data_IF_753817226145
#
_entry.id   IF_753817226145
#
_cell.length_a   1.000
_cell.length_b   1.000
_cell.length_c   1.000
_cell.angle_alpha   90.00
_cell.angle_beta   90.00
_cell.angle_gamma   90.00
#
_symmetry.space_group_name_H-M   'P 1'
#
loop_
_entity.id
_entity.type
_entity.pdbx_description
1 polymer ?
#
# COMPACT_ATOMS: atom_id res chain seq x y z
N UNK A 1 -53.92 -17.12 -3.89
CA UNK A 1 -53.67 -18.34 -3.15
C UNK A 1 -52.48 -19.55 -3.44
N UNK A 2 -52.27 -20.07 -4.26
CA UNK A 2 -51.69 -21.30 -4.50
C UNK A 2 -50.09 -21.14 -4.61
N UNK A 3 -49.70 -19.67 -5.29
CA UNK A 3 -48.50 -19.00 -5.34
C UNK A 3 -47.69 -19.26 -3.67
N UNK A 4 -48.25 -18.58 -2.66
CA UNK A 4 -48.27 -18.74 -1.55
C UNK A 4 -47.95 -20.14 -0.51
N UNK A 5 -48.82 -21.12 -1.41
CA UNK A 5 -48.33 -22.44 -0.63
C UNK A 5 -47.28 -22.74 -1.04
N UNK A 6 -47.17 -22.79 -2.90
CA UNK A 6 -46.02 -23.06 -3.26
C UNK A 6 -44.38 -22.87 -2.64
N UNK A 7 -44.85 -21.92 -2.54
CA UNK A 7 -43.32 -20.67 -1.47
C UNK A 7 -43.35 -21.39 -0.06
N UNK A 8 -44.44 -21.61 0.18
CA UNK A 8 -44.43 -22.39 1.83
C UNK A 8 -43.61 -23.65 1.72
N UNK A 9 -43.73 -24.23 0.88
CA UNK A 9 -43.30 -25.78 0.50
C UNK A 9 -42.16 -25.53 -0.01
N UNK A 10 -41.93 -24.88 -1.01
CA UNK A 10 -40.48 -24.54 -0.93
C UNK A 10 -39.46 -24.45 0.27
N UNK A 11 -40.15 -23.51 1.05
CA UNK A 11 -39.24 -23.20 2.14
C UNK A 11 -39.17 -24.31 3.03
N UNK A 12 -40.03 -24.72 3.61
CA UNK A 12 -39.75 -26.13 4.43
C UNK A 12 -38.96 -26.78 3.62
N UNK A 13 -39.43 -27.68 2.52
CA UNK A 13 -38.08 -28.48 1.82
C UNK A 13 -36.74 -28.19 1.54
N UNK A 14 -36.57 -27.08 1.58
CA UNK A 14 -35.13 -26.68 1.39
C UNK A 14 -34.66 -26.56 2.73
N UNK A 15 -35.31 -26.06 3.88
CA UNK A 15 -34.80 -25.89 5.32
C UNK A 15 -34.85 -27.59 5.74
N UNK A 16 -35.80 -28.56 5.28
CA UNK A 16 -35.32 -29.74 5.92
C UNK A 16 -34.05 -30.00 4.60
N UNK A 17 -33.93 -29.96 3.86
CA UNK A 17 -32.32 -30.43 2.58
C UNK A 17 -31.23 -30.08 3.76
N UNK A 18 -31.52 -28.35 4.17
CA UNK A 18 -30.03 -28.19 4.86
C UNK A 18 -29.81 -28.99 6.06
N UNK A 19 -30.96 -29.08 7.20
CA UNK A 19 -30.88 -30.01 7.77
C UNK A 19 -30.31 -30.89 7.93
N UNK A 20 -31.10 -32.03 7.17
CA UNK A 20 -29.79 -32.96 6.52
C UNK A 20 -28.52 -33.04 6.36
N UNK A 21 -28.65 -31.98 5.18
CA UNK A 21 -26.98 -31.87 5.29
C UNK A 21 -26.14 -31.77 6.15
N UNK A 22 -26.45 -31.16 7.71
CA UNK A 22 -26.16 -30.56 8.42
C UNK A 22 -25.57 -31.61 9.20
N UNK A 23 -26.80 -32.66 9.10
CA UNK A 23 -26.38 -34.28 9.69
C UNK A 23 -25.73 -34.95 9.29
N UNK A 24 -25.62 -34.89 8.02
CA UNK A 24 -24.29 -35.85 7.13
C UNK A 24 -22.72 -35.30 7.75
N UNK A 25 -22.93 -34.40 8.40
CA UNK A 25 -21.57 -33.34 8.84
C UNK A 25 -21.00 -32.45 7.52
N UNK A 26 -22.09 -32.17 6.55
CA UNK A 26 -21.62 -31.10 5.29
C UNK A 26 -21.87 -29.64 6.01
N UNK A 27 -20.91 -29.10 6.78
CA UNK A 27 -20.94 -27.81 7.23
C UNK A 27 -21.60 -26.77 5.93
N UNK A 28 -22.65 -26.23 5.94
CA UNK A 28 -22.97 -25.56 4.77
C UNK A 28 -22.62 -23.91 5.10
N UNK A 29 -22.02 -23.67 6.60
CA UNK A 29 -21.12 -22.52 6.39
C UNK A 29 -20.38 -22.03 5.26
N UNK A 30 -19.93 -22.72 4.07
CA UNK A 30 -19.11 -22.16 3.06
C UNK A 30 -20.10 -21.75 2.07
N UNK A 31 -21.63 -22.19 2.19
CA UNK A 31 -22.69 -21.39 1.22
C UNK A 31 -23.26 -19.68 1.30
N UNK A 32 -22.65 -19.69 2.88
CA UNK A 32 -23.14 -18.00 3.70
C UNK A 32 -22.28 -17.27 2.53
N UNK A 33 -22.69 -16.25 1.79
CA UNK A 33 -22.43 -15.17 0.92
C UNK A 33 -21.57 -14.44 1.85
N UNK A 34 -22.25 -14.12 2.77
CA UNK A 34 -21.54 -12.66 3.55
C UNK A 34 -20.08 -13.47 4.33
N UNK A 35 -20.05 -14.57 4.85
CA UNK A 35 -18.72 -15.06 4.94
C UNK A 35 -17.83 -15.46 3.69
N UNK A 36 -18.28 -15.35 2.53
CA UNK A 36 -17.52 -15.59 1.49
C UNK A 36 -17.09 -14.09 1.08
N UNK A 37 -17.56 -13.46 1.23
CA UNK A 37 -17.09 -11.80 0.89
C UNK A 37 -15.99 -11.20 1.92
N UNK A 38 -16.72 -11.71 2.92
CA UNK A 38 -15.91 -11.18 4.57
C UNK A 38 -14.30 -12.14 4.23
N UNK A 39 -14.61 -13.79 4.03
CA UNK A 39 -13.39 -14.36 3.55
C UNK A 39 -12.40 -13.92 2.52
N UNK A 40 -13.00 -13.65 1.37
CA UNK A 40 -12.82 -12.74 0.10
C UNK A 40 -11.36 -11.70 0.56
N UNK A 41 -12.13 -10.28 1.31
CA UNK A 41 -11.86 -9.53 1.89
C UNK A 41 -10.71 -9.13 2.41
N UNK A 42 -11.03 -10.42 3.37
CA UNK A 42 -9.69 -10.78 4.52
C UNK A 42 -8.37 -11.59 3.80
N UNK A 43 -8.90 -12.61 3.03
CA UNK A 43 -7.52 -12.90 1.75
C UNK A 43 -6.88 -12.18 1.18
N UNK A 44 -7.82 -11.01 0.64
CA UNK A 44 -6.78 -9.94 0.29
C UNK A 44 -5.56 -9.34 0.57
N UNK A 45 -6.80 -8.39 2.14
CA UNK A 45 -5.60 -8.20 3.42
C UNK A 45 -4.35 -8.63 3.71
N UNK A 46 -4.93 -10.07 4.06
CA UNK A 46 -3.73 -11.10 4.27
C UNK A 46 -2.09 -10.88 3.32
N UNK A 47 -3.26 -11.20 1.97
CA UNK A 47 -2.38 -11.79 0.75
C UNK A 47 -0.90 -11.08 0.41
N UNK A 48 -1.99 -9.46 0.87
CA UNK A 48 -1.36 -8.54 0.13
C UNK A 48 0.23 -7.96 1.10
N UNK A 49 1.00 -8.10 0.17
CA UNK A 49 2.55 -7.47 0.83
C UNK A 49 2.22 -6.05 1.31
N UNK A 50 2.70 -5.83 2.76
CA UNK A 50 2.51 -4.21 3.37
C UNK A 50 2.82 -3.31 2.47
N UNK A 51 4.25 -3.54 1.96
CA UNK A 51 4.31 -2.54 0.87
C UNK A 51 3.55 -1.74 0.20
N UNK A 52 2.63 -3.25 -0.27
CA UNK A 52 1.64 -2.38 -1.45
C UNK A 52 0.12 -2.29 -0.96
N UNK A 53 -0.28 -1.82 0.55
CA UNK A 53 -0.73 -1.19 1.72
C UNK A 53 -1.06 -0.19 1.68
N UNK A 54 -0.13 0.35 1.36
CA UNK A 54 0.02 1.84 1.80
C UNK A 54 -0.70 2.64 0.99
N UNK A 55 -1.60 3.35 2.46
CA UNK A 55 -2.86 4.12 2.36
C UNK A 55 -2.44 5.71 2.69
N UNK A 56 -1.45 5.86 3.18
CA UNK A 56 -1.03 7.53 3.54
C UNK A 56 0.01 7.96 2.91
N UNK A 57 -0.08 9.49 2.30
CA UNK A 57 1.35 9.60 1.82
C UNK A 57 2.81 9.80 3.00
N UNK A 58 2.53 10.29 3.97
CA UNK A 58 3.49 9.74 5.00
C UNK A 58 3.76 8.62 4.98
N UNK A 59 3.05 7.31 5.41
CA UNK A 59 4.29 6.05 5.03
C UNK A 59 5.04 6.07 3.88
N UNK A 60 4.89 6.42 2.44
CA UNK A 60 5.11 6.36 1.60
C UNK A 60 6.12 7.10 1.24
N UNK A 61 6.16 8.37 1.94
CA UNK A 61 7.31 9.58 2.06
C UNK A 61 8.71 8.65 2.72
N UNK A 62 8.08 8.06 3.69
CA UNK A 62 9.30 7.23 4.69
C UNK A 62 9.49 5.93 4.12
N UNK A 63 8.39 5.49 3.09
CA UNK A 63 9.22 3.98 2.61
C UNK A 63 10.17 4.30 1.54
N UNK A 64 10.16 5.34 1.49
CA UNK A 64 10.93 5.89 -0.08
C UNK A 64 12.22 6.51 0.16
N UNK A 65 11.77 7.26 1.06
CA UNK A 65 13.42 7.70 2.29
C UNK A 65 14.75 6.55 2.25
N UNK A 66 14.17 5.74 3.33
CA UNK A 66 14.35 4.30 3.24
C UNK A 66 14.71 3.80 2.12
N UNK A 67 14.01 3.73 0.92
CA UNK A 67 14.11 2.63 -0.02
C UNK A 67 15.54 3.58 -0.92
N UNK A 68 15.64 4.90 -0.42
CA UNK A 68 17.04 5.54 -1.63
C UNK A 68 18.42 5.44 -0.53
N UNK A 69 18.18 5.25 0.39
CA UNK A 69 19.25 4.81 1.15
C UNK A 69 19.65 3.54 1.27
N UNK A 70 19.13 2.57 1.07
CA UNK A 70 18.81 1.71 1.06
C UNK A 70 19.53 0.75 -0.31
N UNK A 71 19.78 1.74 -1.72
CA UNK A 71 19.98 1.14 -2.72
C UNK A 71 21.44 1.51 -2.72
N UNK A 72 22.43 1.61 -1.79
CA UNK A 72 23.68 1.68 -1.64
C UNK A 72 23.93 0.44 -0.92
N UNK A 73 23.33 -0.08 -0.21
CA UNK A 73 23.26 -1.42 0.30
C UNK A 73 22.99 -1.59 1.75
N UNK A 74 23.94 -1.60 2.27
CA UNK A 74 24.28 -1.29 4.18
C UNK A 74 23.69 -0.37 4.80
N UNK A 75 22.53 -0.06 5.32
CA UNK A 75 22.45 1.61 5.82
C UNK A 75 23.12 1.74 7.04
N UNK A 76 24.17 3.00 7.18
CA UNK A 76 24.92 3.62 7.99
C UNK A 76 23.94 4.25 8.98
N UNK A 77 24.79 4.21 10.18
CA UNK A 77 24.16 5.00 10.86
C UNK A 77 23.80 6.46 11.00
N UNK A 78 24.64 7.15 10.32
CA UNK A 78 24.19 8.46 9.58
C UNK A 78 23.48 8.55 8.54
N UNK A 79 23.03 7.53 7.97
CA UNK A 79 22.40 7.92 6.59
C UNK A 79 20.80 7.59 7.71
N UNK A 80 20.67 6.28 8.75
CA UNK A 80 19.76 6.41 9.64
C UNK A 80 19.26 7.45 10.32
N UNK A 81 20.28 8.34 11.09
CA UNK A 81 20.01 9.63 11.57
C UNK A 81 19.02 10.36 10.62
N UNK A 82 20.25 10.69 9.92
CA UNK A 82 19.78 11.65 8.61
C UNK A 82 18.49 11.69 7.92
N UNK A 83 18.26 10.26 8.05
CA UNK A 83 16.78 10.40 7.66
C UNK A 83 15.67 10.42 8.19
N UNK A 84 15.94 9.83 9.78
CA UNK A 84 14.94 10.29 10.54
C UNK A 84 14.88 12.18 10.90
N UNK A 85 15.99 12.38 10.85
CA UNK A 85 15.77 13.95 11.18
C UNK A 85 15.22 14.59 9.76
N UNK A 86 15.45 14.15 8.75
CA UNK A 86 14.36 14.61 7.44
C UNK A 86 12.90 14.40 7.66
N UNK A 87 12.38 12.96 8.29
CA UNK A 87 11.12 12.78 8.25
C UNK A 87 10.34 13.79 9.58
N UNK A 88 11.56 14.04 10.38
CA UNK A 88 10.88 14.54 11.83
C UNK A 88 10.68 16.61 11.02
N UNK A 89 11.75 16.71 10.24
CA UNK A 89 11.49 18.29 9.82
C UNK A 89 10.35 18.58 8.62
N UNK A 90 10.56 17.44 7.41
CA UNK A 90 9.22 17.67 6.76
C UNK A 90 8.11 17.43 6.98
N UNK A 91 7.76 16.52 7.86
CA UNK A 91 6.21 16.07 8.36
C UNK A 91 5.67 16.11 9.50
N UNK A 92 6.86 16.95 10.22
CA UNK A 92 6.44 17.78 11.98
C UNK A 92 6.32 16.58 13.00
N UNK A 93 6.78 15.17 12.20
CA UNK A 93 6.94 14.26 13.46
C UNK A 93 7.70 13.96 14.24
N UNK A 94 7.32 13.55 15.45
CA UNK A 94 8.44 13.66 17.41
C UNK A 94 9.77 12.81 16.85
N UNK A 95 10.35 13.00 17.11
CA UNK A 95 11.19 11.67 17.39
C UNK A 95 11.47 10.15 17.84
N UNK A 96 10.17 9.92 18.55
CA UNK A 96 9.60 8.45 18.66
C UNK A 96 8.65 8.04 17.12
N UNK A 97 7.96 9.43 16.36
CA UNK A 97 7.29 8.65 15.61
C UNK A 97 7.97 8.63 14.41
N UNK A 98 9.69 9.43 13.87
CA UNK A 98 9.70 8.89 13.03
C UNK A 98 10.82 7.95 13.58
N UNK A 99 11.06 7.53 14.44
CA UNK A 99 11.62 6.00 15.21
C UNK A 99 11.10 5.03 14.60
N UNK A 100 9.38 5.07 14.71
CA UNK A 100 8.88 4.20 14.65
C UNK A 100 8.37 4.04 13.33
N UNK A 101 8.39 5.28 12.47
CA UNK A 101 8.28 5.02 11.27
C UNK A 101 9.42 4.67 10.22
N UNK A 102 10.45 4.57 11.04
CA UNK A 102 11.34 4.22 10.05
C UNK A 102 11.39 2.63 10.11
N UNK A 103 11.13 2.02 11.80
CA UNK A 103 11.29 0.37 11.75
C UNK A 103 9.90 -0.06 10.83
N UNK A 104 8.95 0.87 10.66
CA UNK A 104 7.61 0.23 9.87
C UNK A 104 8.56 0.06 8.61
N UNK A 105 8.32 1.32 7.92
CA UNK A 105 9.27 1.04 6.31
C UNK A 105 10.67 -0.36 6.58
N UNK A 106 11.27 -0.07 7.35
CA UNK A 106 12.11 -1.32 7.32
C UNK A 106 11.81 -2.75 7.23
N UNK A 107 11.04 -2.53 7.83
CA UNK A 107 9.93 -4.23 8.04
C UNK A 107 9.31 -4.59 7.01
N UNK A 108 8.77 -3.45 6.66
CA UNK A 108 7.76 -3.41 5.17
C UNK A 108 8.94 -3.61 3.61
N UNK A 109 9.91 -3.07 3.78
CA UNK A 109 10.64 -3.61 2.50
C UNK A 109 11.49 -4.55 2.77
N UNK A 110 11.47 -5.18 4.36
CA UNK A 110 12.34 -6.59 4.39
C UNK A 110 13.90 -6.63 3.93
N UNK A 111 14.41 -5.16 4.73
CA UNK A 111 15.65 -5.15 4.14
C UNK A 111 16.25 -5.63 3.00
N UNK A 112 15.71 -5.15 1.97
CA UNK A 112 15.92 -5.39 0.40
C UNK A 112 15.94 -3.79 -0.34
N UNK A 113 16.02 -3.69 -0.97
CA UNK A 113 16.23 -2.71 -2.21
C UNK A 113 14.89 -2.66 -2.61
N UNK A 114 14.32 -1.41 -2.95
CA UNK A 114 12.78 -1.70 -3.67
C UNK A 114 13.54 -1.79 -5.38
N UNK A 115 12.79 -2.69 -5.99
CA UNK A 115 12.87 -2.61 -7.48
C UNK A 115 11.79 -1.69 -7.85
N UNK A 116 12.66 -1.01 -9.02
CA UNK A 116 11.88 0.28 -9.40
C UNK A 116 10.52 -0.13 -10.87
N UNK A 117 10.32 -1.41 -10.25
CA UNK A 117 9.05 -2.47 -11.27
C UNK A 117 7.96 -2.26 -9.73
N UNK A 118 8.37 -2.17 -8.88
CA UNK A 118 7.23 -2.17 -7.84
C UNK A 118 6.65 -0.76 -7.54
N UNK A 119 7.63 0.16 -8.05
CA UNK A 119 7.17 1.42 -7.78
C UNK A 119 5.58 1.98 -7.98
N UNK A 120 4.92 1.00 -9.05
CA UNK A 120 3.80 1.85 -8.92
C UNK A 120 2.91 1.36 -8.11
N UNK A 121 3.17 -0.11 -7.91
CA UNK A 121 2.50 -0.83 -7.11
C UNK A 121 2.37 -0.40 -5.50
N UNK A 122 3.37 0.17 -5.06
CA UNK A 122 3.72 1.31 -3.63
C UNK A 122 2.85 1.97 -3.33
N UNK A 123 3.23 2.61 -4.76
CA UNK A 123 1.99 4.79 -4.96
C UNK A 123 0.69 4.24 -5.46
N UNK A 124 0.12 3.39 -5.92
CA UNK A 124 -0.96 2.96 -6.81
C UNK A 124 -1.99 3.35 -5.55
N UNK A 125 -1.64 3.04 -4.23
CA UNK A 125 -3.37 3.30 -3.38
C UNK A 125 -3.18 4.49 -2.74
N UNK A 126 -1.88 5.02 -2.72
CA UNK A 126 -1.83 6.41 -2.02
C UNK A 126 -1.68 7.89 -2.62
N UNK A 127 -1.58 7.34 -4.45
CA UNK A 127 -1.10 8.43 -5.06
C UNK A 127 -2.10 9.32 -5.66
N UNK A 128 -3.82 9.12 -5.57
CA UNK A 128 -4.29 10.07 -5.52
C UNK A 128 -4.58 11.41 -4.13
N UNK A 129 -4.66 11.06 -2.55
CA UNK A 129 -3.79 11.57 -1.46
C UNK A 129 -2.73 12.74 -1.71
N UNK A 130 -1.74 12.44 -2.92
CA UNK A 130 -0.81 13.71 -3.11
C UNK A 130 -1.37 14.92 -3.55
N UNK A 131 -0.88 15.32 -2.77
CA UNK A 131 -1.15 17.12 -3.56
C UNK A 131 0.15 17.37 -3.97
N UNK A 132 0.44 18.83 -4.96
CA UNK A 132 1.52 19.02 -5.41
C UNK A 132 2.93 19.31 -4.47
N UNK A 133 2.11 19.85 -3.14
CA UNK A 133 2.79 20.27 -2.43
C UNK A 133 3.49 18.52 -1.57
N UNK A 134 2.32 17.78 -1.25
CA UNK A 134 3.47 16.56 -1.00
C UNK A 134 4.13 16.26 -1.99
N UNK A 135 4.14 15.83 -3.38
CA UNK A 135 5.05 15.50 -4.25
C UNK A 135 6.22 16.12 -4.18
N UNK A 136 6.09 17.49 -3.81
CA UNK A 136 7.49 17.86 -3.51
C UNK A 136 8.32 18.11 -2.39
N UNK A 137 7.70 17.68 -1.62
CA UNK A 137 7.96 17.14 -0.04
C UNK A 137 9.20 16.14 -0.33
N UNK A 138 8.04 14.97 -1.09
CA UNK A 138 8.68 14.03 -1.34
C UNK A 138 9.95 13.55 -1.72
N UNK A 139 10.05 14.48 -3.25
CA UNK A 139 11.04 14.70 -3.51
C UNK A 139 12.01 15.33 -3.29
N UNK A 140 11.55 16.56 -2.42
CA UNK A 140 12.93 16.89 -1.86
C UNK A 140 13.34 16.11 -0.64
N UNK A 141 12.69 14.84 0.26
CA UNK A 141 13.19 14.41 0.97
C UNK A 141 14.24 13.25 0.81
N UNK A 142 13.76 12.98 -0.69
CA UNK A 142 14.23 11.82 -1.19
C UNK A 142 15.83 12.32 -2.01
N UNK A 143 15.93 13.16 -2.14
CA UNK A 143 17.35 14.33 -2.71
C UNK A 143 17.99 14.63 -1.79
N UNK A 144 17.55 14.75 -0.66
CA UNK A 144 18.13 15.48 0.85
C UNK A 144 18.89 13.48 1.56
N UNK A 145 17.76 12.70 1.11
CA UNK A 145 18.09 11.46 1.93
C UNK A 145 19.51 10.97 0.96
N UNK A 146 19.36 11.19 -0.55
CA UNK A 146 20.49 10.62 -1.19
C UNK A 146 22.16 11.48 -0.99
N UNK A 147 21.72 12.50 -0.93
CA UNK A 147 22.91 14.22 -0.09
C UNK A 147 23.57 13.44 1.19
N UNK A 148 22.92 12.69 1.96
CA UNK A 148 23.52 12.70 3.27
C UNK A 148 25.05 11.87 3.28
N UNK A 149 25.12 10.96 2.16
CA UNK A 149 26.46 10.60 1.72
C UNK A 149 26.60 10.84 0.21
N UNK A 150 27.51 12.17 -0.11
CA UNK A 150 27.93 12.36 -1.11
C UNK A 150 28.98 11.07 -1.93
N UNK A 151 29.02 10.63 -2.84
CA UNK A 151 27.89 11.10 -4.41
C UNK A 151 27.19 10.62 -4.45
N UNK A 152 25.80 10.90 -5.62
CA UNK A 152 24.59 10.11 -5.50
C UNK A 152 24.60 9.20 -6.23
N UNK A 153 24.65 7.97 -6.05
CA UNK A 153 25.06 6.97 -7.01
C UNK A 153 23.65 6.81 -7.98
N UNK A 154 23.90 6.05 -9.30
CA UNK A 154 22.85 6.06 -10.24
C UNK A 154 21.76 5.41 -9.87
N UNK A 155 21.72 4.26 -8.80
CA UNK A 155 20.82 3.83 -8.65
C UNK A 155 19.68 4.63 -7.66
N UNK A 156 20.15 5.70 -6.77
CA UNK A 156 19.47 6.67 -6.68
C UNK A 156 18.72 7.80 -6.80
N UNK A 157 19.72 7.53 -8.28
CA UNK A 157 18.91 8.93 -9.28
C UNK A 157 17.77 7.55 -10.46
N UNK A 158 18.17 6.97 -10.28
CA UNK A 158 17.14 6.12 -11.31
C UNK A 158 15.63 6.27 -10.73
N UNK A 159 15.89 5.83 -9.07
CA UNK A 159 14.90 5.65 -8.21
C UNK A 159 13.85 7.20 -8.08
N UNK A 160 14.54 8.42 -7.77
CA UNK A 160 14.31 9.17 -7.90
C UNK A 160 13.14 10.00 -9.48
N UNK A 161 14.00 9.81 -10.58
CA UNK A 161 13.57 9.62 -11.74
C UNK A 161 11.91 9.36 -12.15
N UNK A 162 12.48 8.00 -11.46
CA UNK A 162 11.29 6.87 -11.87
C UNK A 162 9.67 7.62 -10.74
N UNK A 163 10.07 7.68 -9.37
CA UNK A 163 8.88 8.96 -8.64
C UNK A 163 8.75 10.09 -9.80
N UNK A 164 9.43 10.85 -9.85
CA UNK A 164 9.19 12.00 -11.01
C UNK A 164 8.35 11.82 -12.14
N UNK A 165 8.77 10.49 -13.08
CA UNK A 165 7.77 9.99 -14.34
C UNK A 165 6.46 9.36 -14.00
N UNK A 166 6.28 8.92 -12.81
CA UNK A 166 4.92 8.47 -12.05
C UNK A 166 4.09 9.39 -11.91
N UNK A 167 4.45 10.29 -10.97
CA UNK A 167 3.20 11.62 -10.69
C UNK A 167 3.21 12.52 -12.30
N UNK A 168 4.24 13.02 -13.07
CA UNK A 168 4.14 12.90 -14.13
C UNK A 168 2.95 12.67 -15.12
N UNK A 169 3.46 11.35 -15.38
CA UNK A 169 2.23 10.42 -16.33
C UNK A 169 0.87 11.06 -15.18
N UNK A 170 1.04 10.80 -13.83
CA UNK A 170 -0.35 10.92 -13.69
C UNK A 170 -1.47 12.27 -13.49
N UNK A 171 -0.39 13.56 -13.47
CA UNK A 171 -0.18 14.89 -14.22
C UNK A 171 -1.28 15.04 -15.44
N UNK A 172 -0.83 14.21 -16.13
CA UNK A 172 -1.12 14.14 -17.55
C UNK A 172 -2.34 14.08 -17.53
N UNK A 173 -2.72 12.88 -17.16
CA UNK A 173 -3.68 12.12 -17.02
C UNK A 173 -4.68 12.71 -16.62
N UNK A 174 -4.76 13.68 -15.65
CA UNK A 174 -5.41 14.21 -14.80
C UNK A 174 -6.05 15.67 -15.88
N UNK A 175 -5.20 16.19 -16.72
CA UNK A 175 -5.66 17.45 -17.36
C UNK A 175 -6.79 17.59 -18.49
N UNK A 176 -7.18 18.76 -18.40
CA UNK A 176 -8.59 18.96 -18.81
C UNK A 176 -9.02 18.60 -20.42
N UNK A 177 -7.91 17.84 -20.88
CA UNK A 177 -7.77 16.97 -21.79
C UNK A 177 -8.07 15.27 -22.23
N UNK A 178 -7.91 15.12 -21.24
CA UNK A 178 -8.04 13.56 -21.14
C UNK A 178 -9.56 13.15 -20.85
N UNK A 179 -10.32 13.73 -20.90
CA UNK A 179 -12.07 13.36 -20.59
C UNK A 179 -12.51 13.53 -22.13
N UNK A 180 -11.81 13.51 -23.26
CA UNK A 180 -12.19 13.07 -24.97
C UNK A 180 -11.40 12.57 -25.48
N UNK A 181 -11.14 11.10 -25.15
CA UNK A 181 -10.53 9.64 -25.84
C UNK A 181 -11.51 8.64 -25.42
#
# INVERSE_FOLDING_TARGET
MGIILQILGLVITFTMAMEALRRFGIDVGWLNPLTFFHRRAWKKKVTTPPLYALDHPVDVVAVLALATVQTTGAITVQQKTGVQALLQEHLALTEGDAGSLWVASAHMLRNRALALSELPEVLARSADKFTDYHVQTLKTVMRSAALIEPPINAAQQQLIDAVDAYFAKKNAAKGPWSAAS
#
